data_IF_702425858132
#
_entry.id   IF_702425858132
#
_cell.length_a   1.000
_cell.length_b   1.000
_cell.length_c   1.000
_cell.angle_alpha   90.00
_cell.angle_beta   90.00
_cell.angle_gamma   90.00
#
_symmetry.space_group_name_H-M   'P 1'
#
loop_
_entity.id
_entity.type
_entity.pdbx_description
1 polymer ?
#
# COMPACT_ATOMS: atom_id res chain seq x y z
N UNK A 1 13.97 0.87 12.67
CA UNK A 1 14.38 1.25 11.33
C UNK A 1 15.73 1.47 11.70
N UNK A 2 16.80 2.13 12.74
CA UNK A 2 18.16 2.33 12.54
C UNK A 2 18.69 2.69 12.13
N UNK A 3 19.24 0.86 11.63
CA UNK A 3 20.09 0.91 10.56
C UNK A 3 19.71 1.37 9.05
N UNK A 4 18.36 1.60 8.78
CA UNK A 4 17.62 1.44 7.79
C UNK A 4 17.37 2.97 7.14
N UNK A 5 17.54 3.80 7.88
CA UNK A 5 16.88 4.97 7.52
C UNK A 5 17.90 5.76 6.99
N UNK A 6 17.83 7.08 6.18
CA UNK A 6 18.30 8.01 5.30
C UNK A 6 19.35 7.14 4.45
N UNK A 7 18.66 6.03 3.89
CA UNK A 7 19.56 5.19 2.66
C UNK A 7 18.87 5.09 2.00
N UNK A 8 17.84 6.00 1.42
CA UNK A 8 16.87 5.61 0.37
C UNK A 8 16.17 4.62 -0.07
N UNK A 9 15.73 3.97 1.03
CA UNK A 9 15.10 2.89 0.72
C UNK A 9 13.66 2.63 0.40
N UNK A 10 12.68 1.87 0.19
CA UNK A 10 11.81 1.92 -0.34
C UNK A 10 10.60 1.06 0.73
N UNK A 11 9.87 1.34 1.50
CA UNK A 11 9.21 0.56 3.08
C UNK A 11 7.77 0.47 2.35
N UNK A 12 7.25 -0.53 2.22
CA UNK A 12 5.70 -1.44 2.07
C UNK A 12 5.28 -1.63 3.82
N UNK A 13 4.35 -1.08 4.08
CA UNK A 13 3.71 -1.12 5.08
C UNK A 13 2.36 -1.42 5.15
N UNK A 14 1.61 -2.20 5.76
CA UNK A 14 0.28 -2.40 6.24
C UNK A 14 0.12 -1.43 6.73
N UNK A 15 -1.75 -1.39 6.66
CA UNK A 15 -2.31 -0.44 7.34
C UNK A 15 -2.45 -0.04 8.78
N UNK A 16 -1.85 -1.04 9.60
CA UNK A 16 -1.79 -0.94 11.05
C UNK A 16 -0.56 0.08 11.27
N UNK A 17 0.46 0.36 9.95
CA UNK A 17 1.68 0.80 10.55
C UNK A 17 1.29 2.33 9.79
N UNK A 18 0.25 2.57 9.28
CA UNK A 18 0.52 3.76 8.29
C UNK A 18 -0.33 5.23 9.05
N UNK A 19 0.33 6.20 8.67
CA UNK A 19 -0.29 8.02 8.90
C UNK A 19 0.21 8.30 8.23
N UNK A 20 -0.30 10.10 8.08
CA UNK A 20 0.25 11.01 7.24
C UNK A 20 1.61 11.49 7.92
N UNK A 21 1.71 11.63 9.41
CA UNK A 21 2.89 12.07 9.47
C UNK A 21 3.92 11.25 10.16
N UNK A 22 3.74 10.16 10.33
CA UNK A 22 5.26 8.97 9.97
C UNK A 22 5.16 9.18 8.60
N UNK A 23 4.62 9.52 7.21
CA UNK A 23 5.60 9.27 5.92
C UNK A 23 5.61 10.19 5.92
N UNK A 24 5.54 11.92 6.43
CA UNK A 24 5.96 13.01 5.92
C UNK A 24 7.39 12.82 6.80
N UNK A 25 7.65 12.26 8.13
CA UNK A 25 8.62 11.86 8.84
C UNK A 25 9.93 10.74 7.96
N UNK A 26 9.49 10.58 7.39
CA UNK A 26 10.03 8.99 6.73
C UNK A 26 10.61 9.54 5.17
N UNK A 27 9.63 10.37 4.80
CA UNK A 27 9.80 11.12 3.81
C UNK A 27 11.32 12.31 3.84
N UNK A 28 11.32 12.84 4.70
CA UNK A 28 11.96 14.61 5.32
C UNK A 28 13.53 13.23 5.50
N UNK A 29 13.73 12.03 5.95
CA UNK A 29 15.10 10.85 6.23
C UNK A 29 15.17 9.70 4.97
N UNK A 30 14.54 10.75 3.93
CA UNK A 30 15.47 9.61 2.93
C UNK A 30 15.23 8.29 2.04
N UNK A 31 13.21 8.18 3.23
CA UNK A 31 12.89 6.74 3.28
C UNK A 31 11.52 6.61 2.33
N UNK A 32 11.41 6.86 1.36
CA UNK A 32 9.93 6.44 1.08
C UNK A 32 9.29 5.37 1.21
N UNK A 33 7.80 5.73 1.29
CA UNK A 33 6.83 4.96 1.81
C UNK A 33 5.54 4.55 0.70
N UNK A 34 5.00 3.22 0.53
CA UNK A 34 4.02 2.94 -0.33
C UNK A 34 3.09 1.91 1.03
N UNK A 35 1.81 2.37 1.00
CA UNK A 35 1.37 0.98 2.00
C UNK A 35 -0.06 1.44 2.03
N UNK A 36 -1.30 0.60 2.80
CA UNK A 36 -2.56 0.60 2.38
C UNK A 36 -3.01 1.44 3.84
N UNK A 37 -3.95 1.86 3.42
CA UNK A 37 -4.73 2.99 4.94
C UNK A 37 -5.96 2.07 5.07
N UNK A 38 -6.39 3.09 6.29
CA UNK A 38 -7.65 2.79 7.21
C UNK A 38 -8.53 4.11 6.35
N UNK A 39 -9.76 3.64 6.39
CA UNK A 39 -10.65 4.57 5.87
C UNK A 39 -10.22 6.33 6.68
N UNK A 40 -10.22 6.05 8.26
CA UNK A 40 -10.38 6.86 9.38
C UNK A 40 -9.03 7.86 8.90
N UNK A 41 -7.65 7.30 8.42
CA UNK A 41 -6.22 7.30 8.76
C UNK A 41 -5.90 8.48 7.35
N UNK A 42 -7.09 8.64 6.57
CA UNK A 42 -6.70 9.12 5.10
C UNK A 42 -7.11 10.92 5.12
N UNK A 43 -7.02 11.81 4.56
CA UNK A 43 -7.41 12.92 4.17
C UNK A 43 -8.49 12.69 4.23
N UNK A 44 -9.77 13.59 4.94
CA UNK A 44 -11.28 13.56 4.72
C UNK A 44 -12.32 14.07 3.37
N UNK A 45 -11.11 15.01 2.65
CA UNK A 45 -11.36 15.10 1.26
C UNK A 45 -11.26 13.88 0.47
N UNK A 46 -10.17 13.61 0.53
CA UNK A 46 -10.36 11.99 -0.12
C UNK A 46 -11.43 10.92 0.33
N UNK A 47 -11.57 11.02 1.98
CA UNK A 47 -13.14 10.12 2.26
C UNK A 47 -14.39 10.32 1.36
N UNK A 48 -14.28 11.25 1.06
CA UNK A 48 -15.76 11.71 0.85
C UNK A 48 -16.10 11.88 -0.75
N UNK A 49 -14.97 11.20 -1.31
CA UNK A 49 -14.79 11.23 -2.56
C UNK A 49 -15.56 10.20 -3.22
N UNK A 50 -17.00 10.31 -4.09
CA UNK A 50 -17.44 8.98 -4.47
C UNK A 50 -16.68 8.74 -5.70
N UNK A 51 -16.36 7.45 -5.69
CA UNK A 51 -15.24 6.71 -6.93
C UNK A 51 -16.74 5.79 -8.07
N UNK A 52 -16.59 5.59 -8.47
CA UNK A 52 -17.15 4.36 -9.44
C UNK A 52 -16.36 3.30 -9.67
N UNK A 53 -16.72 2.09 -9.77
CA UNK A 53 -16.49 0.77 -9.41
C UNK A 53 -15.35 0.64 -10.32
N UNK A 54 -14.17 0.45 -10.28
CA UNK A 54 -12.94 0.20 -11.04
C UNK A 54 -12.27 1.83 -11.37
N UNK A 55 -12.84 2.90 -10.72
CA UNK A 55 -11.62 4.13 -11.07
C UNK A 55 -11.20 4.26 -9.56
N UNK A 56 -10.39 5.50 -9.92
CA UNK A 56 -9.58 5.58 -8.95
C UNK A 56 -9.67 7.30 -8.99
N UNK A 57 -9.70 7.91 -7.54
CA UNK A 57 -9.28 8.88 -7.00
C UNK A 57 -8.18 9.12 -6.42
N UNK A 58 -7.80 10.45 -6.55
CA UNK A 58 -6.74 10.62 -5.77
C UNK A 58 -6.74 12.00 -5.02
N UNK A 59 -5.89 12.77 -4.12
CA UNK A 59 -5.35 13.50 -3.16
C UNK A 59 -4.19 14.03 -3.28
N UNK A 60 -3.13 14.83 -3.73
CA UNK A 60 -2.06 15.26 -3.66
C UNK A 60 -1.59 16.19 -2.50
N UNK A 61 -1.04 16.16 -1.63
CA UNK A 61 -0.48 16.62 -0.32
C UNK A 61 0.89 16.97 -0.45
N UNK A 62 1.62 17.61 -1.22
CA UNK A 62 3.03 18.16 -1.11
C UNK A 62 3.57 16.77 -1.98
N UNK A 63 4.68 16.55 -0.79
CA UNK A 63 4.93 14.99 -1.84
C UNK A 63 4.10 13.82 -1.46
N UNK A 64 3.31 13.81 -0.87
CA UNK A 64 2.34 11.96 -0.31
C UNK A 64 1.12 12.19 -1.29
N UNK A 65 1.23 11.36 -1.98
CA UNK A 65 -0.33 11.21 -2.63
C UNK A 65 -0.86 9.70 -1.81
N UNK A 66 -2.53 10.30 -1.88
CA UNK A 66 -3.55 9.16 -1.09
C UNK A 66 -4.50 9.21 -2.39
N UNK A 67 -4.47 8.15 -2.41
CA UNK A 67 -5.49 7.35 -3.47
C UNK A 67 -6.54 6.70 -2.65
N UNK A 68 -8.02 6.49 -3.59
CA UNK A 68 -9.39 5.87 -3.40
C UNK A 68 -9.43 4.98 -4.50
N UNK A 69 -9.40 3.81 -4.10
CA UNK A 69 -9.89 2.98 -5.69
C UNK A 69 -11.02 1.80 -5.42
N UNK A 70 -11.80 2.04 -6.04
CA UNK A 70 -13.00 1.06 -6.15
C UNK A 70 -13.01 0.04 -6.80
N UNK A 71 -12.70 -1.52 -5.99
CA UNK A 71 -12.75 -2.79 -6.21
C UNK A 71 -14.25 -3.12 -6.32
N UNK A 72 -13.94 -4.32 -5.61
CA UNK A 72 -15.22 -5.05 -4.57
C UNK A 72 -15.81 -4.54 -3.34
N UNK A 73 -14.32 -3.99 -2.80
CA UNK A 73 -14.63 -2.77 -1.55
C UNK A 73 -13.85 -1.67 -2.01
N UNK A 74 -13.55 -0.66 -1.10
CA UNK A 74 -12.89 0.61 -1.10
C UNK A 74 -11.37 0.35 -0.63
N UNK A 75 -10.40 0.66 -1.47
CA UNK A 75 -8.81 0.46 -1.23
C UNK A 75 -8.31 1.80 -1.17
N UNK A 76 -7.94 1.86 0.27
CA UNK A 76 -6.88 3.57 0.41
C UNK A 76 -5.76 3.10 -0.06
N UNK A 77 -4.62 4.01 -0.33
CA UNK A 77 -3.51 3.64 -0.43
C UNK A 77 -2.79 5.19 -0.49
N UNK A 78 -1.59 5.30 0.12
CA UNK A 78 -0.92 6.06 0.43
C UNK A 78 0.67 6.16 0.23
N UNK A 79 1.31 7.04 -1.02
CA UNK A 79 2.64 7.00 -1.16
C UNK A 79 3.24 8.24 -1.08
N UNK A 80 4.99 8.01 -1.20
CA UNK A 80 5.52 9.65 -1.82
C UNK A 80 6.24 8.83 -2.91
N UNK A 81 5.92 8.02 -3.69
CA UNK A 81 6.91 7.79 -4.78
C UNK A 81 6.49 7.21 -6.14
N UNK A 82 4.90 6.63 -6.07
CA UNK A 82 4.21 6.75 -7.01
C UNK A 82 3.61 7.84 -7.27
N UNK A 83 3.01 8.23 -8.48
CA UNK A 83 2.08 9.45 -8.96
C UNK A 83 0.77 9.03 -9.37
N UNK A 84 -0.59 9.50 -9.62
CA UNK A 84 -1.87 9.53 -10.04
C UNK A 84 -2.30 8.36 -10.93
N UNK A 85 -1.24 7.43 -11.68
CA UNK A 85 -1.08 6.82 -13.30
C UNK A 85 -1.76 5.57 -12.72
N UNK A 86 -2.36 4.81 -13.80
CA UNK A 86 -3.01 3.92 -14.08
C UNK A 86 -2.94 2.88 -14.85
N UNK A 87 -2.70 1.76 -14.82
CA UNK A 87 -2.11 0.98 -15.93
C UNK A 87 -3.51 -0.18 -16.04
N UNK A 88 -3.37 -0.42 -17.19
CA UNK A 88 -4.32 -1.52 -17.51
C UNK A 88 -3.98 -3.24 -17.00
N UNK A 89 -4.91 -3.85 -16.59
CA UNK A 89 -4.61 -4.79 -16.13
C UNK A 89 -5.81 -5.90 -16.34
N UNK A 90 -5.51 -7.19 -17.52
CA UNK A 90 -6.66 -7.87 -17.38
C UNK A 90 -6.85 -8.74 -16.05
N UNK A 91 -8.25 -9.07 -15.60
CA UNK A 91 -8.80 -9.69 -14.93
C UNK A 91 -8.38 -11.33 -14.78
N UNK A 92 -8.20 -12.01 -14.13
CA UNK A 92 -8.01 -13.52 -14.21
C UNK A 92 -9.02 -13.86 -13.93
N UNK A 93 -10.11 -13.78 -14.43
CA UNK A 93 -11.47 -14.61 -14.80
C UNK A 93 -11.72 -14.81 -16.41
N UNK A 94 -11.98 -15.78 -16.57
CA UNK A 94 -12.19 -16.48 -18.15
C UNK A 94 -12.95 -15.10 -18.48
N UNK A 95 -12.32 -14.44 -19.48
CA UNK A 95 -13.64 -13.33 -20.33
C UNK A 95 -13.39 -12.13 -19.28
N UNK A 96 -11.98 -11.89 -18.65
CA UNK A 96 -11.49 -10.45 -17.95
C UNK A 96 -12.08 -9.40 -18.83
N UNK A 97 -12.91 -8.35 -18.67
CA UNK A 97 -12.51 -7.67 -18.70
C UNK A 97 -11.45 -6.93 -18.22
N UNK A 98 -10.59 -5.69 -19.63
CA UNK A 98 -9.47 -4.99 -18.86
C UNK A 98 -10.02 -3.88 -17.87
N UNK A 99 -9.33 -3.64 -16.67
CA UNK A 99 -9.15 -2.82 -15.74
C UNK A 99 -8.55 -1.92 -15.73
N UNK A 100 -8.37 -0.30 -15.50
CA UNK A 100 -7.34 0.62 -15.03
C UNK A 100 -7.00 0.19 -13.62
N UNK A 101 -6.31 -0.69 -13.22
CA UNK A 101 -5.66 0.14 -11.81
C UNK A 101 -4.13 0.48 -11.20
N UNK A 102 -4.47 0.75 -10.39
CA UNK A 102 -3.59 1.56 -9.60
C UNK A 102 -1.74 1.82 -9.59
N UNK A 103 -1.04 1.95 -10.21
CA UNK A 103 0.26 1.69 -10.18
C UNK A 103 0.61 1.21 -8.82
N UNK A 104 0.62 2.02 -7.92
CA UNK A 104 0.70 2.03 -6.74
C UNK A 104 0.38 0.70 -5.67
N UNK A 105 -0.82 -0.05 -6.23
CA UNK A 105 -2.07 -0.83 -5.29
C UNK A 105 -0.86 -2.51 -6.58
N UNK A 106 -0.27 -2.38 -7.80
CA UNK A 106 0.15 -3.17 -8.09
C UNK A 106 1.67 -3.80 -7.58
N UNK A 107 2.21 -2.26 -7.03
CA UNK A 107 3.76 -2.42 -6.72
C UNK A 107 3.72 -2.77 -5.35
N UNK A 108 2.43 -2.72 -4.73
CA UNK A 108 2.19 -2.84 -3.14
C UNK A 108 2.02 -4.35 -3.36
N UNK A 109 1.42 -5.31 -4.07
CA UNK A 109 0.96 -6.68 -4.14
C UNK A 109 2.13 -7.02 -4.40
N UNK A 110 3.30 -6.33 -5.10
CA UNK A 110 4.23 -7.08 -5.94
C UNK A 110 5.57 -7.69 -4.55
N UNK A 111 5.35 -6.25 -3.64
CA UNK A 111 6.75 -6.45 -3.00
C UNK A 111 6.14 -6.18 -1.52
N UNK A 112 4.33 -6.64 -0.75
CA UNK A 112 4.22 -6.72 -0.04
C UNK A 112 4.44 -8.17 0.54
N UNK A 113 4.28 -8.51 1.54
CA UNK A 113 4.50 -10.29 1.72
C UNK A 113 6.12 -10.76 2.18
N UNK A 114 6.80 -9.93 2.05
CA UNK A 114 8.20 -10.71 2.41
C UNK A 114 8.26 -10.99 4.29
N UNK A 115 7.18 -10.41 4.85
CA UNK A 115 7.28 -10.94 6.17
C UNK A 115 6.69 -12.17 5.93
N UNK A 116 4.92 -12.25 6.07
CA UNK A 116 4.08 -13.78 5.57
C UNK A 116 4.92 -14.43 5.32
N UNK A 117 5.85 -14.62 4.37
CA UNK A 117 6.87 -15.38 3.70
C UNK A 117 7.75 -15.85 4.26
N UNK A 118 8.26 -15.66 5.02
CA UNK A 118 9.34 -16.15 6.27
C UNK A 118 8.64 -16.49 7.11
N UNK A 119 7.21 -15.65 7.74
CA UNK A 119 5.97 -16.69 8.65
C UNK A 119 6.24 -17.96 8.18
N UNK A 120 5.82 -18.33 7.08
CA UNK A 120 5.03 -19.40 6.22
C UNK A 120 6.12 -20.76 6.39
N UNK A 121 7.64 -19.91 6.16
CA UNK A 121 8.70 -20.46 6.29
C UNK A 121 9.23 -21.16 7.50
N UNK A 122 8.93 -20.13 8.16
CA UNK A 122 9.30 -20.56 9.60
C UNK A 122 8.61 -21.85 10.37
N UNK A 123 7.27 -21.36 10.02
CA UNK A 123 6.03 -22.30 10.54
C UNK A 123 6.21 -23.89 10.26
N UNK A 124 6.72 -24.00 8.75
CA UNK A 124 6.84 -25.25 7.86
C UNK A 124 8.08 -26.24 8.65
N UNK A 125 8.83 -25.07 9.09
CA UNK A 125 10.22 -25.41 9.44
C UNK A 125 9.65 -25.43 11.27
N UNK A 126 9.07 -25.10 11.80
CA UNK A 126 8.82 -25.03 13.01
C UNK A 126 9.56 -26.10 14.29
N UNK A 127 10.11 -26.17 15.07
CA UNK A 127 11.06 -26.53 16.15
C UNK A 127 10.62 -26.15 17.46
N UNK A 128 9.84 -25.21 17.78
CA UNK A 128 8.97 -25.11 18.97
C UNK A 128 8.12 -26.24 19.48
N UNK A 129 8.22 -26.36 21.12
CA UNK A 129 7.70 -27.55 21.81
C UNK A 129 6.89 -27.06 22.95
N UNK A 130 5.98 -27.25 23.27
CA UNK A 130 5.21 -26.81 24.22
C UNK A 130 5.84 -27.40 25.58
N UNK A 131 5.78 -25.97 26.07
CA UNK A 131 6.56 -25.63 27.51
C UNK A 131 5.43 -26.37 29.16
N UNK A 132 5.87 -26.85 29.87
CA UNK A 132 4.83 -27.23 31.44
C UNK A 132 4.87 -25.99 31.93
#
# INVERSE_FOLDING_TARGET
MGPFLDKGYHLYIDNWYISVPLIEYLHQRRTVVTGTARCDRVPKALKNLLVAKGQTSCLCEGPLLAQKFSDKKMVYMMTTVYTAHTMTRARPRRGGTEQALPVSINAYNKNMGGVDRLDQLLERYDCTRKTV
#
